data_IF_041730855019
#
_entry.id   IF_041730855019
#
_cell.length_a   1.000
_cell.length_b   1.000
_cell.length_c   1.000
_cell.angle_alpha   90.00
_cell.angle_beta   90.00
_cell.angle_gamma   90.00
#
_symmetry.space_group_name_H-M   'P 1'
#
loop_
_entity.id
_entity.type
_entity.pdbx_description
1 polymer ?
#
# COMPACT_ATOMS: atom_id res chain seq x y z
N UNK A 1 -24.58 2.63 24.21
CA UNK A 1 -23.74 2.07 25.62
C UNK A 1 -22.84 1.63 25.99
N UNK A 2 -21.90 1.82 27.20
CA UNK A 2 -20.67 0.62 27.47
C UNK A 2 -20.77 -0.59 26.59
N UNK A 3 -20.33 -1.86 25.87
CA UNK A 3 -20.28 -3.03 26.06
C UNK A 3 -21.62 -3.27 24.56
N UNK A 4 -22.38 -1.97 23.83
CA UNK A 4 -23.01 -2.55 22.92
C UNK A 4 -22.54 -2.49 21.69
N UNK A 5 -23.44 -2.97 20.27
CA UNK A 5 -22.85 -3.22 19.44
C UNK A 5 -24.13 -2.29 18.42
N UNK A 6 -23.15 -1.43 17.74
CA UNK A 6 -24.30 -0.45 16.71
C UNK A 6 -24.27 -0.59 15.10
N UNK A 7 -25.11 -0.43 14.65
CA UNK A 7 -24.84 -1.08 12.80
C UNK A 7 -25.62 0.16 12.14
N UNK A 8 -24.70 0.60 11.64
CA UNK A 8 -25.08 1.96 9.98
C UNK A 8 -25.44 1.04 8.95
N UNK A 9 -25.86 1.72 8.12
CA UNK A 9 -26.09 1.19 6.55
C UNK A 9 -25.86 2.50 5.75
N UNK A 10 -25.31 2.48 4.90
CA UNK A 10 -25.37 3.56 4.17
C UNK A 10 -25.08 3.36 2.93
N UNK A 11 -25.94 4.77 1.73
CA UNK A 11 -25.61 4.30 0.44
C UNK A 11 -25.04 5.67 -0.12
N UNK A 12 -24.10 5.80 -0.85
CA UNK A 12 -23.31 6.51 -1.26
C UNK A 12 -23.33 6.60 -3.01
N UNK A 13 -23.10 7.48 -3.51
CA UNK A 13 -22.67 7.59 -4.93
C UNK A 13 -21.09 8.12 -4.70
N UNK A 14 -20.64 7.80 -5.78
CA UNK A 14 -18.98 8.68 -6.01
C UNK A 14 -18.72 8.95 -7.58
N UNK A 15 -18.46 10.22 -8.06
CA UNK A 15 -17.91 10.15 -8.99
C UNK A 15 -16.45 9.91 -9.10
N UNK A 16 -15.74 8.66 -10.02
CA UNK A 16 -14.23 8.62 -10.17
C UNK A 16 -13.49 9.80 -10.75
N UNK A 17 -12.94 10.40 -10.18
CA UNK A 17 -12.51 11.82 -11.40
C UNK A 17 -10.91 11.17 -12.02
N UNK A 18 -10.25 11.98 -13.01
CA UNK A 18 -9.28 11.66 -13.42
C UNK A 18 -8.23 11.65 -12.48
N UNK A 19 -7.22 10.77 -12.63
CA UNK A 19 -5.88 10.76 -11.12
C UNK A 19 -5.34 11.98 -10.97
N UNK A 20 -5.21 12.80 -9.65
CA UNK A 20 -4.82 14.07 -9.95
C UNK A 20 -3.44 13.60 -8.64
N UNK A 21 -3.92 12.71 -7.56
CA UNK A 21 -2.86 12.19 -6.78
C UNK A 21 -3.58 10.55 -6.52
N UNK A 22 -3.12 10.17 -4.87
CA UNK A 22 -4.07 8.96 -5.23
C UNK A 22 -4.86 8.09 -5.31
N UNK A 23 -6.18 8.86 -5.46
CA UNK A 23 -7.46 7.77 -6.08
C UNK A 23 -7.51 8.43 -7.54
N UNK A 24 -8.12 7.59 -8.84
CA UNK A 24 -8.87 8.02 -9.75
C UNK A 24 -8.58 7.14 -10.89
N UNK A 25 -9.36 7.39 -12.08
CA UNK A 25 -8.94 6.97 -13.17
C UNK A 25 -7.69 7.61 -14.39
N UNK A 26 -7.67 6.58 -15.27
CA UNK A 26 -6.71 6.90 -16.03
C UNK A 26 -5.37 7.40 -15.78
N UNK A 27 -4.45 6.96 -14.94
CA UNK A 27 -3.30 7.58 -14.16
C UNK A 27 -2.58 7.57 -15.34
N UNK A 28 -1.28 7.92 -15.23
CA UNK A 28 0.20 8.63 -16.01
C UNK A 28 0.93 7.14 -16.83
N UNK A 29 0.66 5.91 -16.12
CA UNK A 29 0.71 5.03 -16.66
C UNK A 29 0.23 4.00 -17.41
N UNK A 30 -1.16 4.39 -17.58
CA UNK A 30 -2.45 3.95 -18.38
C UNK A 30 -3.09 3.41 -17.07
N UNK A 31 -3.09 2.87 -15.64
CA UNK A 31 -4.00 2.36 -15.06
C UNK A 31 -5.40 2.68 -14.99
N UNK A 32 -6.12 1.91 -15.32
CA UNK A 32 -7.89 2.03 -15.66
C UNK A 32 -8.57 2.69 -14.40
N UNK A 33 -8.65 2.36 -13.37
CA UNK A 33 -8.31 2.73 -11.55
C UNK A 33 -7.83 2.60 -10.90
N UNK A 34 -7.50 3.48 -9.53
CA UNK A 34 -7.36 3.15 -8.18
C UNK A 34 -7.76 3.78 -7.10
N UNK A 35 -8.48 3.26 -6.79
CA UNK A 35 -8.99 3.33 -5.52
C UNK A 35 -9.10 3.11 -4.11
N UNK A 36 -8.53 4.64 -3.93
CA UNK A 36 -7.79 4.53 -2.25
C UNK A 36 -8.95 5.79 -1.40
N UNK A 37 -8.98 5.25 -0.44
CA UNK A 37 -10.29 6.38 0.37
C UNK A 37 -11.42 6.73 -0.30
N UNK A 38 -11.89 5.50 -1.07
CA UNK A 38 -13.57 5.17 -2.17
C UNK A 38 -14.77 5.15 -1.20
N UNK A 39 -14.72 5.02 0.25
CA UNK A 39 -15.71 4.55 1.20
C UNK A 39 -15.79 5.36 2.35
N UNK A 40 -16.71 6.04 2.98
CA UNK A 40 -17.12 6.80 3.97
C UNK A 40 -16.36 5.51 5.63
N UNK A 41 -15.23 6.01 5.73
CA UNK A 41 -15.02 5.69 6.80
C UNK A 41 -15.28 6.33 8.56
N UNK A 42 -15.14 5.61 9.13
CA UNK A 42 -15.46 5.93 10.71
C UNK A 42 -14.30 6.81 11.34
N UNK A 43 -14.22 7.58 11.53
CA UNK A 43 -13.14 8.47 12.42
C UNK A 43 -13.02 7.72 13.76
N UNK A 44 -12.07 7.47 14.41
CA UNK A 44 -10.74 7.12 15.75
C UNK A 44 -11.74 8.16 17.05
N UNK A 45 -12.07 7.67 18.20
CA UNK A 45 -12.48 8.23 18.79
C UNK A 45 -11.66 8.21 20.21
N UNK A 46 -10.45 9.12 20.71
CA UNK A 46 -9.31 8.54 20.75
C UNK A 46 -9.81 9.89 22.46
N UNK A 47 -8.76 9.88 23.03
CA UNK A 47 -8.48 10.71 24.72
C UNK A 47 -8.93 12.36 23.68
N UNK A 48 -8.60 12.48 22.76
CA UNK A 48 -8.99 14.22 22.01
C UNK A 48 -9.84 14.42 21.85
N UNK A 49 -10.76 12.95 21.34
CA UNK A 49 -12.15 13.27 20.94
C UNK A 49 -12.43 12.61 19.47
N UNK A 50 -13.28 13.03 18.55
CA UNK A 50 -13.23 12.38 17.47
C UNK A 50 -11.65 13.44 16.15
N UNK A 51 -10.98 11.61 15.81
CA UNK A 51 -9.86 12.76 14.88
C UNK A 51 -10.44 12.62 13.50
N UNK A 52 -11.36 13.57 13.28
CA UNK A 52 -11.85 14.45 12.12
C UNK A 52 -11.08 15.47 11.36
N UNK A 53 -9.77 15.50 11.45
CA UNK A 53 -8.68 16.06 10.54
C UNK A 53 -8.93 16.16 9.15
N UNK A 54 -9.12 17.85 8.59
CA UNK A 54 -8.85 17.88 7.25
C UNK A 54 -7.39 17.66 6.67
N UNK A 55 -8.08 16.89 5.37
CA UNK A 55 -6.61 16.23 4.39
C UNK A 55 -6.48 17.90 4.02
N UNK A 56 -4.69 18.58 4.63
CA UNK A 56 -4.19 19.42 4.37
C UNK A 56 -2.73 18.62 4.32
N UNK A 57 -2.74 17.78 3.15
CA UNK A 57 -1.33 17.06 3.18
C UNK A 57 -0.58 16.49 3.75
N UNK A 58 -1.41 15.57 4.97
CA UNK A 58 -1.34 14.92 5.96
C UNK A 58 -1.60 13.55 4.76
N UNK A 59 -1.17 12.03 6.10
CA UNK A 59 -1.81 11.28 5.56
C UNK A 59 -3.36 10.76 6.13
N UNK A 60 -3.29 9.14 5.83
CA UNK A 60 -4.65 8.78 5.73
C UNK A 60 -4.89 7.79 7.94
N UNK A 61 -6.02 8.35 8.79
CA UNK A 61 -5.77 7.56 10.22
C UNK A 61 -6.80 7.14 10.25
N UNK A 62 -7.20 5.58 10.55
CA UNK A 62 -8.16 5.13 10.52
C UNK A 62 -8.70 3.89 11.82
N UNK A 63 -9.19 3.14 12.69
CA UNK A 63 -8.94 2.63 13.61
C UNK A 63 -9.06 1.11 13.08
N UNK A 64 -8.06 -0.07 13.38
CA UNK A 64 -8.15 -0.78 13.09
C UNK A 64 -10.21 -1.57 12.60
N UNK A 65 -10.14 -2.13 11.42
CA UNK A 65 -11.37 -2.82 10.98
C UNK A 65 -11.27 -4.06 10.46
N UNK A 66 -11.83 -4.84 10.39
CA UNK A 66 -12.10 -6.04 9.91
C UNK A 66 -13.02 -5.63 8.18
N UNK A 67 -12.74 -6.28 7.35
CA UNK A 67 -13.55 -5.80 6.21
C UNK A 67 -14.01 -6.68 5.31
N UNK A 68 -15.16 -6.87 4.82
CA UNK A 68 -15.82 -7.73 3.64
C UNK A 68 -15.81 -6.94 3.07
N UNK A 69 -15.46 -7.41 1.40
CA UNK A 69 -15.17 -6.26 0.39
C UNK A 69 -16.20 -7.10 -0.84
N UNK A 70 -17.08 -6.38 -1.46
CA UNK A 70 -17.61 -6.81 -2.42
C UNK A 70 -17.42 -6.00 -4.06
N UNK A 71 -16.60 -6.43 -5.24
CA UNK A 71 -16.90 -4.85 -6.14
C UNK A 71 -17.02 -5.96 -7.01
N UNK A 72 -18.65 -5.15 -7.89
CA UNK A 72 -19.02 -5.91 -9.19
C UNK A 72 -18.57 -4.81 -10.22
N UNK A 73 -17.76 -5.82 -11.11
CA UNK A 73 -16.94 -4.76 -12.08
C UNK A 73 -17.12 -5.76 -13.68
N UNK A 74 -16.85 -5.33 -14.76
CA UNK A 74 -16.56 -5.61 -15.97
C UNK A 74 -16.11 -6.76 -15.87
N UNK A 75 -16.17 -8.59 -16.45
CA UNK A 75 -15.82 -9.15 -15.85
C UNK A 75 -13.85 -9.23 -16.57
N UNK A 76 -13.73 -8.33 -17.31
CA UNK A 76 -12.42 -8.22 -17.91
C UNK A 76 -11.37 -7.56 -17.30
N UNK A 77 -11.77 -7.18 -16.08
CA UNK A 77 -11.08 -6.14 -15.25
C UNK A 77 -10.27 -7.04 -14.36
N UNK A 78 -9.06 -7.22 -14.00
CA UNK A 78 -8.15 -7.89 -13.11
C UNK A 78 -7.84 -7.05 -11.91
N UNK A 79 -8.11 -7.17 -10.69
CA UNK A 79 -8.39 -6.32 -9.19
C UNK A 79 -6.99 -6.75 -8.80
N UNK A 80 -6.20 -5.49 -8.01
CA UNK A 80 -4.94 -6.01 -7.26
C UNK A 80 -5.96 -5.57 -6.35
N UNK A 81 -5.62 -5.78 -4.38
CA UNK A 81 -6.31 -5.58 -3.52
C UNK A 81 -5.58 -5.53 -2.32
N UNK A 82 -5.53 -5.08 -1.41
CA UNK A 82 -5.48 -5.64 -0.14
C UNK A 82 -6.37 -6.54 0.90
N UNK A 83 -5.90 -8.14 1.47
CA UNK A 83 -6.51 -8.73 1.90
C UNK A 83 -6.08 -10.07 1.14
N UNK A 84 -7.46 -10.93 1.42
CA UNK A 84 -7.58 -12.20 0.85
C UNK A 84 -8.22 -12.24 -0.38
N UNK A 85 -8.28 -12.64 -1.34
CA UNK A 85 -9.35 -12.89 -2.67
C UNK A 85 -10.02 -14.56 -2.06
N UNK A 86 -11.37 -14.32 -1.84
CA UNK A 86 -12.33 -15.17 -1.77
C UNK A 86 -12.58 -16.42 -2.51
N UNK A 87 -12.47 -15.60 -3.78
CA UNK A 87 -13.22 -16.14 -4.77
C UNK A 87 -12.18 -16.45 -6.26
N UNK A 88 -11.17 -16.64 -6.14
CA UNK A 88 -10.15 -17.07 -7.18
C UNK A 88 -10.36 -17.06 -8.34
N UNK A 89 -10.92 -18.79 -8.27
CA UNK A 89 -11.79 -19.58 -9.17
C UNK A 89 -12.40 -19.29 -9.87
N UNK A 90 -13.67 -17.46 -9.34
CA UNK A 90 -14.46 -17.50 -10.31
C UNK A 90 -14.28 -15.60 -11.06
N UNK A 91 -13.16 -15.37 -10.90
CA UNK A 91 -12.33 -14.62 -11.27
C UNK A 91 -11.30 -14.55 -12.32
N UNK A 92 -10.80 -13.37 -13.33
CA UNK A 92 -9.46 -14.07 -13.92
C UNK A 92 -8.27 -13.29 -13.43
N UNK A 93 -7.30 -13.65 -13.57
CA UNK A 93 -6.00 -13.45 -13.34
C UNK A 93 -5.23 -13.89 -12.13
N UNK A 94 -6.31 -14.48 -11.28
CA UNK A 94 -5.19 -15.28 -9.75
C UNK A 94 -5.12 -16.74 -10.29
N UNK A 95 -5.94 -17.59 -10.49
CA UNK A 95 -6.13 -19.23 -11.11
C UNK A 95 -5.96 -19.73 -12.39
N UNK A 96 -5.24 -19.80 -12.83
CA UNK A 96 -5.05 -20.65 -14.17
C UNK A 96 -6.57 -21.66 -14.65
N UNK A 97 -7.46 -22.02 -13.32
CA UNK A 97 -8.11 -22.59 -13.49
C UNK A 97 -9.65 -22.13 -13.79
N UNK A 98 -9.61 -20.54 -13.33
CA UNK A 98 -10.37 -20.24 -13.09
C UNK A 98 -11.60 -20.34 -14.17
N UNK A 99 -12.96 -20.29 -13.60
CA UNK A 99 -13.99 -20.40 -14.86
C UNK A 99 -14.58 -18.92 -13.89
N UNK A 100 -14.36 -18.28 -14.99
CA UNK A 100 -14.81 -16.55 -14.86
C UNK A 100 -16.58 -16.86 -14.83
N UNK A 101 -16.84 -16.06 -13.56
CA UNK A 101 -18.52 -16.60 -13.56
C UNK A 101 -19.17 -14.74 -13.31
N UNK A 102 -19.81 -14.53 -14.31
CA UNK A 102 -20.35 -12.98 -14.59
C UNK A 102 -21.67 -12.91 -15.05
N UNK A 103 -22.31 -11.69 -14.28
CA UNK A 103 -24.54 -11.47 -14.37
C UNK A 103 -24.71 -11.32 -16.19
N UNK A 104 -25.90 -11.61 -16.46
CA UNK A 104 -26.42 -10.64 -17.29
C UNK A 104 -25.79 -9.70 -18.14
N UNK A 105 -25.37 -8.89 -17.55
CA UNK A 105 -24.06 -7.68 -17.80
C UNK A 105 -22.88 -7.43 -17.96
N UNK A 106 -22.55 -8.95 -18.28
CA UNK A 106 -20.70 -8.86 -18.07
C UNK A 106 -20.11 -8.98 -16.75
N UNK A 107 -20.60 -8.28 -15.62
CA UNK A 107 -20.32 -8.12 -14.19
C UNK A 107 -19.38 -9.37 -13.79
N UNK A 108 -18.26 -9.45 -13.40
CA UNK A 108 -17.82 -10.18 -12.27
C UNK A 108 -17.89 -9.69 -10.70
N UNK A 109 -18.23 -10.48 -9.96
CA UNK A 109 -18.05 -9.76 -8.73
C UNK A 109 -17.09 -10.49 -8.12
N UNK A 110 -16.11 -9.89 -7.21
CA UNK A 110 -14.71 -10.01 -6.86
C UNK A 110 -14.98 -10.08 -5.10
N UNK A 111 -14.80 -11.30 -4.30
CA UNK A 111 -14.99 -10.61 -2.95
C UNK A 111 -13.52 -11.09 -1.99
N UNK A 112 -13.01 -9.82 -1.05
CA UNK A 112 -11.69 -9.64 -0.36
C UNK A 112 -12.58 -9.72 1.04
N UNK A 113 -11.37 -10.15 1.56
CA UNK A 113 -11.96 -10.45 3.12
C UNK A 113 -10.35 -9.58 3.44
N UNK A 114 -9.81 -8.91 5.02
CA UNK A 114 -8.88 -8.22 5.49
C UNK A 114 -9.11 -8.29 6.48
N UNK A 115 -8.67 -8.53 7.80
CA UNK A 115 -8.78 -8.22 8.85
C UNK A 115 -7.96 -7.12 9.66
N UNK A 116 -8.05 -6.53 10.61
CA UNK A 116 -7.22 -6.03 11.51
C UNK A 116 -6.15 -4.88 10.80
N UNK A 117 -6.95 -4.35 9.90
CA UNK A 117 -6.53 -3.03 9.07
C UNK A 117 -7.26 -1.56 9.06
N UNK A 118 -6.21 -0.77 8.77
CA UNK A 118 -6.60 0.90 9.27
C UNK A 118 -7.51 1.06 7.79
N UNK A 119 -7.61 0.33 6.52
CA UNK A 119 -8.28 0.77 5.07
C UNK A 119 -8.23 0.03 4.36
N UNK A 120 -9.04 -0.11 3.56
CA UNK A 120 -9.16 -0.88 2.35
C UNK A 120 -8.97 -0.47 1.05
N UNK A 121 -8.00 -0.82 0.04
CA UNK A 121 -7.40 0.06 -1.24
C UNK A 121 -7.66 -1.34 -2.36
N UNK A 122 -8.01 -0.33 -3.63
CA UNK A 122 -7.61 -1.08 -4.77
C UNK A 122 -7.22 -1.14 -6.27
N UNK A 123 -6.92 -1.18 -6.93
CA UNK A 123 -7.33 -1.01 -8.44
C UNK A 123 -7.54 -1.99 -9.45
N UNK A 124 -7.72 -1.89 -10.32
CA UNK A 124 -8.26 -2.21 -11.57
C UNK A 124 -7.55 -1.68 -12.71
N UNK A 125 -7.12 -3.15 -13.72
CA UNK A 125 -6.66 -2.68 -15.13
C UNK A 125 -7.15 -4.03 -15.85
N UNK A 126 -7.70 -4.05 -17.36
CA UNK A 126 -7.92 -4.55 -18.45
C UNK A 126 -6.79 -5.66 -18.37
N UNK A 127 -5.21 -5.14 -18.30
CA UNK A 127 -3.83 -5.66 -18.66
C UNK A 127 -3.32 -6.05 -17.47
N UNK A 128 -4.02 -5.64 -16.73
CA UNK A 128 -2.96 -6.48 -15.41
C UNK A 128 -2.92 -7.81 -15.35
N UNK A 129 -1.37 -8.15 -15.28
CA UNK A 129 -0.76 -9.61 -15.24
C UNK A 129 -0.92 -9.84 -13.19
N UNK A 130 -1.03 -10.84 -12.91
CA UNK A 130 -0.65 -11.68 -11.51
C UNK A 130 0.25 -11.92 -11.42
N UNK A 131 1.10 -11.82 -10.72
CA UNK A 131 2.00 -12.97 -9.98
C UNK A 131 2.56 -13.12 -8.86
N UNK A 132 2.77 -14.31 -8.19
CA UNK A 132 2.25 -14.99 -6.69
C UNK A 132 4.05 -15.19 -6.81
N UNK A 133 4.10 -15.01 -5.25
CA UNK A 133 5.14 -15.71 -4.50
C UNK A 133 5.49 -15.45 -3.25
N UNK A 134 5.88 -16.57 -3.12
CA UNK A 134 6.12 -16.79 -1.23
C UNK A 134 6.95 -16.68 -0.36
N UNK A 135 7.29 -16.20 0.27
CA UNK A 135 8.34 -15.91 1.32
C UNK A 135 8.46 -16.79 2.44
N UNK A 136 9.37 -17.90 2.49
CA UNK A 136 9.77 -18.22 3.29
C UNK A 136 9.65 -17.89 5.12
N UNK A 137 8.70 -18.14 5.93
CA UNK A 137 8.19 -17.89 7.21
C UNK A 137 8.00 -16.03 6.79
N UNK A 138 7.20 -15.75 5.74
CA UNK A 138 6.65 -14.60 5.61
C UNK A 138 5.21 -14.77 4.63
N UNK A 139 5.04 -13.68 4.33
CA UNK A 139 3.38 -13.41 3.65
C UNK A 139 3.45 -14.11 1.76
N UNK A 140 2.43 -14.30 1.34
CA UNK A 140 2.48 -14.58 0.22
C UNK A 140 2.24 -13.41 -0.52
N UNK A 141 3.31 -13.13 -1.69
CA UNK A 141 3.24 -12.03 -2.01
C UNK A 141 3.04 -11.86 -3.33
N UNK A 142 1.67 -11.09 -4.16
CA UNK A 142 1.43 -11.01 -5.31
C UNK A 142 1.93 -9.12 -5.78
N UNK A 143 1.99 -9.82 -7.54
CA UNK A 143 2.58 -8.59 -7.24
C UNK A 143 1.61 -8.50 -8.98
N UNK A 144 0.79 -7.25 -8.74
CA UNK A 144 -0.47 -6.88 -9.65
C UNK A 144 0.25 -5.73 -10.48
N UNK A 145 0.25 -5.83 -12.19
CA UNK A 145 0.72 -4.75 -12.91
C UNK A 145 0.78 -5.00 -14.19
N UNK A 146 0.71 -4.29 -14.91
CA UNK A 146 0.73 -4.31 -16.88
C UNK A 146 1.88 -4.63 -17.30
N UNK A 147 2.26 -6.12 -17.83
CA UNK A 147 3.61 -7.20 -18.01
C UNK A 147 3.99 -6.50 -19.71
N UNK A 148 5.13 -5.29 -19.41
CA UNK A 148 5.58 -4.67 -20.55
C UNK A 148 7.23 -4.45 -20.20
N UNK A 149 7.95 -4.18 -21.35
CA UNK A 149 9.41 -3.73 -21.26
C UNK A 149 9.93 -2.42 -20.45
N UNK A 150 8.83 -1.78 -20.18
CA UNK A 150 8.72 -1.02 -19.03
C UNK A 150 8.78 -1.68 -17.42
N UNK A 151 8.49 -2.16 -17.37
CA UNK A 151 7.92 -2.95 -16.03
C UNK A 151 8.81 -4.24 -15.79
N UNK A 152 9.48 -4.73 -16.51
CA UNK A 152 10.52 -5.95 -16.90
C UNK A 152 11.22 -6.08 -15.67
N UNK A 153 11.93 -4.95 -14.52
CA UNK A 153 12.07 -4.84 -13.62
C UNK A 153 11.50 -5.07 -12.20
N UNK A 154 10.16 -5.35 -12.29
CA UNK A 154 9.22 -6.29 -11.46
C UNK A 154 9.32 -7.52 -11.30
N UNK A 155 9.94 -7.84 -12.25
CA UNK A 155 10.57 -9.68 -12.25
C UNK A 155 11.91 -9.75 -11.50
N UNK A 156 12.71 -9.03 -12.49
CA UNK A 156 14.12 -8.77 -11.29
C UNK A 156 14.01 -8.03 -9.95
N UNK A 157 13.16 -7.70 -9.34
CA UNK A 157 12.95 -7.23 -8.11
C UNK A 157 12.41 -8.68 -7.03
N UNK A 158 12.47 -8.97 -7.57
CA UNK A 158 11.06 -10.44 -6.59
C UNK A 158 12.29 -11.37 -5.12
N UNK A 159 13.71 -11.24 -5.97
CA UNK A 159 14.66 -11.52 -4.89
C UNK A 159 14.83 -10.71 -3.72
N UNK A 160 15.05 -9.34 -4.03
CA UNK A 160 15.21 -8.02 -3.41
C UNK A 160 14.07 -8.22 -2.28
N UNK A 161 12.86 -8.03 -3.00
CA UNK A 161 11.27 -8.34 -1.88
C UNK A 161 11.43 -9.30 -1.10
N UNK A 162 12.39 -10.28 -1.44
CA UNK A 162 11.96 -11.90 -0.68
C UNK A 162 12.70 -11.34 0.22
N UNK A 163 14.11 -10.80 -0.17
CA UNK A 163 15.39 -10.59 1.23
C UNK A 163 14.62 -9.54 1.81
N UNK A 164 13.67 -8.76 1.48
CA UNK A 164 13.37 -7.30 2.47
C UNK A 164 12.28 -8.12 3.39
N UNK A 165 11.70 -9.02 3.17
CA UNK A 165 10.81 -9.34 4.37
C UNK A 165 11.75 -10.41 5.17
N UNK A 166 12.79 -10.79 4.89
CA UNK A 166 13.29 -11.80 5.65
C UNK A 166 14.31 -11.23 6.80
N UNK A 167 14.72 -9.69 5.80
CA UNK A 167 15.31 -8.82 7.00
C UNK A 167 14.44 -7.84 7.88
N UNK A 168 13.63 -7.78 7.73
CA UNK A 168 12.36 -7.33 8.72
C UNK A 168 11.92 -7.79 9.63
N UNK A 169 11.42 -8.99 9.33
CA UNK A 169 11.15 -10.30 9.99
C UNK A 169 12.52 -10.55 11.33
N UNK A 170 13.69 -10.45 10.76
CA UNK A 170 14.91 -10.71 11.59
C UNK A 170 15.23 -9.98 12.68
N UNK A 171 14.77 -8.73 12.23
CA UNK A 171 15.27 -7.45 12.78
C UNK A 171 14.24 -6.63 13.64
N UNK A 172 13.22 -6.79 13.05
CA UNK A 172 11.98 -5.35 13.79
C UNK A 172 10.30 -6.99 14.00
N UNK A 173 10.49 -8.06 13.78
CA UNK A 173 9.22 -8.80 14.14
C UNK A 173 8.92 -9.23 12.54
N UNK A 174 8.11 -11.12 12.90
CA UNK A 174 7.37 -11.39 12.16
C UNK A 174 6.22 -10.69 11.32
N UNK A 175 6.45 -10.52 10.21
CA UNK A 175 4.90 -9.82 9.18
C UNK A 175 3.63 -10.40 9.44
N UNK A 176 3.31 -9.65 10.10
CA UNK A 176 1.70 -10.62 11.01
C UNK A 176 0.65 -10.87 9.68
N UNK A 177 0.44 -10.50 8.72
CA UNK A 177 -0.83 -10.93 7.53
C UNK A 177 -0.37 -11.88 6.46
N UNK A 178 -1.72 -12.35 5.97
CA UNK A 178 -1.12 -13.58 5.16
C UNK A 178 -0.45 -13.13 3.92
N UNK A 179 -1.15 -12.29 3.53
CA UNK A 179 -0.59 -11.78 2.24
C UNK A 179 0.65 -10.29 2.02
N UNK A 180 1.16 -10.17 0.98
CA UNK A 180 0.89 -8.48 0.76
C UNK A 180 1.22 -8.28 -0.45
N UNK A 181 0.49 -7.29 -1.64
CA UNK A 181 0.05 -7.15 -2.57
C UNK A 181 0.97 -5.70 -2.89
N UNK A 182 1.50 -5.78 -4.40
CA UNK A 182 2.69 -4.55 -4.58
C UNK A 182 1.86 -4.36 -5.86
N UNK A 183 0.79 -3.39 -6.50
CA UNK A 183 -0.05 -3.08 -7.35
C UNK A 183 0.52 -1.56 -8.09
N UNK A 184 0.32 -1.86 -9.27
CA UNK A 184 0.85 -1.12 -10.22
C UNK A 184 -0.02 0.49 -10.10
N UNK A 185 0.00 1.35 -9.26
CA UNK A 185 -1.62 2.47 -9.76
C UNK A 185 -1.02 3.34 -8.93
N UNK A 186 -1.55 4.86 -8.46
CA UNK A 186 -1.40 5.57 -7.63
C UNK A 186 -0.67 6.55 -8.63
N UNK A 187 -0.08 7.46 -7.91
CA UNK A 187 0.59 8.83 -8.40
C UNK A 187 2.53 8.77 -7.91
N UNK A 188 2.43 7.90 -7.25
CA UNK A 188 3.95 7.54 -6.73
C UNK A 188 4.42 6.67 -6.30
N UNK A 189 4.43 6.69 -4.81
CA UNK A 189 4.10 5.37 -3.65
C UNK A 189 2.72 5.89 -2.66
N UNK A 190 2.14 4.35 -2.27
CA UNK A 190 1.94 4.80 -1.01
C UNK A 190 1.13 3.41 -0.41
N UNK A 191 1.45 3.24 1.21
CA UNK A 191 1.19 2.30 1.69
C UNK A 191 -0.88 2.34 2.19
N UNK A 192 -0.99 1.32 2.06
CA UNK A 192 -2.32 0.86 2.08
C UNK A 192 -2.54 -0.59 3.72
N UNK A 193 -3.46 -0.97 3.77
CA UNK A 193 -3.29 -2.31 4.57
C UNK A 193 -3.58 -3.12 3.63
N UNK A 194 -2.30 -4.15 4.11
CA UNK A 194 -2.06 -5.18 3.37
C UNK A 194 -1.12 -5.34 1.82
N UNK A 195 -1.25 -3.68 0.83
CA UNK A 195 -0.78 -3.56 -0.22
C UNK A 195 0.15 -2.42 -0.16
N UNK A 196 0.14 -2.05 -0.97
CA UNK A 196 0.72 -0.90 -1.54
C UNK A 196 0.91 -0.68 -3.40
N UNK A 197 -0.07 0.87 -3.50
CA UNK A 197 -0.20 1.13 -4.88
C UNK A 197 1.65 2.45 -5.14
N UNK A 198 2.28 1.54 -6.37
CA UNK A 198 3.38 2.74 -6.64
C UNK A 198 3.21 2.49 -8.01
N UNK A 199 3.77 3.39 -8.89
CA UNK A 199 4.29 3.67 -10.17
C UNK A 199 5.62 2.90 -10.37
N UNK A 200 5.02 1.93 -10.96
CA UNK A 200 6.50 1.04 -11.53
C UNK A 200 7.37 0.84 -12.59
N UNK A 201 7.00 2.40 -13.78
CA UNK A 201 7.84 2.79 -14.85
C UNK A 201 8.47 3.25 -14.77
N UNK A 202 9.93 3.10 -15.76
CA UNK A 202 11.02 4.36 -15.82
C UNK A 202 12.22 4.38 -14.76
N UNK A 203 12.17 3.54 -13.79
CA UNK A 203 13.05 3.12 -12.51
C UNK A 203 13.79 2.74 -12.73
N UNK A 204 15.31 2.83 -11.95
CA UNK A 204 16.58 1.62 -11.96
C UNK A 204 15.87 1.00 -10.87
N UNK A 205 16.68 -0.40 -11.08
CA UNK A 205 16.18 -1.95 -10.20
C UNK A 205 16.30 -1.24 -8.86
N UNK A 206 17.49 -0.57 -8.36
CA UNK A 206 17.53 0.13 -6.58
C UNK A 206 16.65 1.16 -7.23
N UNK A 207 16.03 2.19 -7.45
CA UNK A 207 15.32 2.46 -7.53
C UNK A 207 13.94 2.19 -6.95
N UNK A 208 13.20 1.29 -8.00
CA UNK A 208 12.50 0.63 -7.51
C UNK A 208 12.08 -0.58 -6.76
N UNK A 209 13.11 -1.44 -5.79
CA UNK A 209 13.05 -1.91 -4.74
C UNK A 209 13.07 -1.08 -3.87
N UNK A 210 13.64 0.14 -3.94
CA UNK A 210 14.14 1.03 -2.70
C UNK A 210 12.25 1.78 -2.23
N UNK A 211 11.42 1.86 -3.56
CA UNK A 211 10.19 2.38 -3.16
C UNK A 211 9.56 0.89 -2.45
N UNK A 212 9.72 0.22 -3.17
CA UNK A 212 8.72 -1.51 -2.75
C UNK A 212 9.22 -1.56 -1.38
N UNK A 213 10.82 -1.23 -0.49
CA UNK A 213 10.91 -1.45 1.02
C UNK A 213 10.23 -0.26 1.70
N UNK A 214 10.16 0.85 0.88
CA UNK A 214 9.64 1.98 1.55
C UNK A 214 8.12 2.07 1.86
N UNK A 215 7.26 1.42 0.88
CA UNK A 215 5.97 1.80 1.07
C UNK A 215 5.57 -0.43 1.98
N UNK A 216 6.65 -1.02 1.49
CA UNK A 216 6.15 -2.02 2.06
C UNK A 216 6.78 -1.94 3.76
N UNK A 217 7.86 -1.04 3.89
CA UNK A 217 8.37 -1.13 5.62
C UNK A 217 7.21 -0.97 6.85
N UNK A 218 6.64 0.92 6.02
CA UNK A 218 4.95 0.90 6.73
C UNK A 218 4.21 0.10 7.62
N UNK A 219 4.33 -1.01 6.73
CA UNK A 219 3.63 -2.39 7.44
C UNK A 219 3.83 -3.00 8.43
N UNK A 220 5.58 -3.04 8.52
CA UNK A 220 5.60 -3.32 9.92
C UNK A 220 5.88 -2.58 11.05
N UNK A 221 4.87 -0.91 10.87
CA UNK A 221 5.35 -0.02 12.27
C UNK A 221 3.89 0.24 12.02
N UNK A 222 3.49 1.20 11.35
CA UNK A 222 2.34 2.18 10.78
C UNK A 222 1.51 1.19 10.88
N UNK A 223 1.20 0.45 10.10
CA UNK A 223 -0.31 -0.66 10.02
C UNK A 223 -0.34 -1.64 10.65
N UNK A 224 0.48 -2.07 11.71
CA UNK A 224 0.57 -3.11 12.72
C UNK A 224 0.39 -2.01 14.41
N UNK A 225 0.77 -0.79 13.90
CA UNK A 225 0.67 0.00 15.70
C UNK A 225 -0.25 0.93 15.61
N UNK A 226 -0.88 1.34 14.23
CA UNK A 226 -2.44 2.24 13.93
C UNK A 226 -2.32 3.74 14.94
N UNK A 227 -0.12 4.36 15.06
CA UNK A 227 -0.81 5.47 15.71
C UNK A 227 -0.96 6.32 14.75
N UNK A 228 -1.81 7.57 15.18
CA UNK A 228 -2.60 8.98 14.50
C UNK A 228 -1.48 9.50 13.83
N UNK A 229 -1.20 9.19 12.46
CA UNK A 229 -0.26 9.73 11.32
C UNK A 229 -1.08 11.53 11.33
N UNK A 230 -1.71 11.85 11.08
CA UNK A 230 -2.41 12.67 11.34
C UNK A 230 -1.71 13.74 12.41
N UNK A 231 -1.59 13.72 13.16
CA UNK A 231 -1.01 14.25 14.31
C UNK A 231 0.52 13.87 14.84
N UNK A 232 0.93 13.16 13.81
CA UNK A 232 2.48 11.91 14.63
C UNK A 232 3.04 11.77 13.02
N UNK A 233 3.05 12.16 12.38
CA UNK A 233 3.66 11.50 10.86
C UNK A 233 5.60 11.54 11.11
N UNK A 234 6.06 11.83 11.81
CA UNK A 234 7.49 11.01 12.11
C UNK A 234 7.63 9.72 12.64
N UNK A 235 6.60 9.55 13.31
CA UNK A 235 6.45 8.02 13.47
C UNK A 235 6.35 7.26 12.70
N UNK A 236 5.22 7.30 11.52
CA UNK A 236 5.03 6.80 10.26
C UNK A 236 6.89 6.76 9.40
N UNK A 237 6.33 8.50 8.94
CA UNK A 237 7.95 8.12 7.74
C UNK A 237 9.62 8.15 8.66
N UNK A 238 9.35 8.22 9.80
CA UNK A 238 10.75 8.47 10.24
C UNK A 238 11.12 6.75 10.48
N UNK A 239 10.08 5.82 11.23
CA UNK A 239 10.73 4.56 11.41
C UNK A 239 10.64 4.20 10.09
N UNK A 240 9.88 4.16 8.76
CA UNK A 240 10.37 3.45 7.28
C UNK A 240 11.18 4.41 7.03
N UNK A 241 11.52 5.42 6.64
CA UNK A 241 12.82 5.60 6.63
C UNK A 241 13.96 5.19 7.08
N UNK A 242 14.12 4.78 8.41
CA UNK A 242 14.97 4.11 9.29
C UNK A 242 14.86 2.31 8.42
N UNK A 243 14.18 1.92 8.20
CA UNK A 243 13.71 0.44 8.20
C UNK A 243 14.34 0.44 6.25
N UNK A 244 14.24 1.38 5.85
CA UNK A 244 14.29 1.85 4.34
C UNK A 244 15.79 1.93 4.33
N UNK A 245 16.79 2.75 4.87
CA UNK A 245 18.40 2.71 5.25
C UNK A 245 19.09 1.67 5.61
N UNK A 246 18.39 0.93 6.87
CA UNK A 246 18.69 -0.52 6.92
C UNK A 246 18.72 -1.71 6.07
N UNK A 247 17.48 -1.96 5.13
CA UNK A 247 17.34 -2.56 4.13
C UNK A 247 18.19 -2.42 3.20
N UNK A 248 18.05 -1.38 2.47
CA UNK A 248 18.81 -0.84 1.32
C UNK A 248 20.31 -1.17 1.66
N UNK A 249 20.84 -0.72 2.53
CA UNK A 249 22.36 -0.77 2.61
C UNK A 249 22.61 -2.09 2.39
N UNK A 250 21.85 -3.11 2.67
CA UNK A 250 22.14 -4.46 2.64
C UNK A 250 21.23 -5.08 1.40
N UNK A 251 21.02 -4.90 0.45
CA UNK A 251 20.89 -5.04 -0.88
C UNK A 251 21.42 -4.84 -1.93
N UNK A 252 21.87 -3.21 -1.72
CA UNK A 252 22.93 -2.25 -2.65
C UNK A 252 23.63 -1.95 -1.60
N UNK A 253 24.75 -2.33 -1.42
CA UNK A 253 25.93 -2.10 -0.33
C UNK A 253 26.65 -0.63 -0.91
N UNK A 254 26.86 0.16 -0.16
CA UNK A 254 27.62 1.40 -1.34
C UNK A 254 29.12 0.59 -1.35
N UNK A 255 29.52 1.18 -2.46
CA UNK A 255 30.82 0.83 -2.86
C UNK A 255 32.25 1.06 -2.10
N UNK A 256 31.63 2.40 -1.19
CA UNK A 256 32.96 2.92 0.10
C UNK A 256 32.86 2.72 1.08
N UNK A 257 33.12 2.67 1.99
CA UNK A 257 32.32 2.89 3.23
C UNK A 257 32.10 4.09 3.81
N UNK A 258 30.66 4.07 3.72
CA UNK A 258 30.14 5.35 4.48
C UNK A 258 30.30 5.78 6.09
N UNK A 259 31.02 6.47 6.76
CA UNK A 259 31.21 6.42 7.71
C UNK A 259 30.42 6.76 9.05
N UNK A 260 29.17 7.94 8.16
CA UNK A 260 27.89 7.85 8.84
C UNK A 260 26.62 8.27 7.82
N UNK A 261 26.40 7.26 7.68
CA UNK A 261 25.06 7.27 6.64
C UNK A 261 24.07 7.99 7.10
N UNK A 262 23.70 9.11 7.89
CA UNK A 262 22.74 9.78 8.35
C UNK A 262 23.59 10.84 7.95
N UNK A 263 24.67 11.65 7.27
CA UNK A 263 25.40 13.30 6.58
C UNK A 263 24.12 13.66 5.70
N UNK A 264 23.59 12.76 4.63
CA UNK A 264 23.01 13.46 4.10
C UNK A 264 21.63 14.28 4.82
N UNK A 265 21.07 13.06 5.04
CA UNK A 265 19.58 13.55 6.07
C UNK A 265 20.27 14.23 7.06
N UNK A 266 21.06 14.78 7.88
CA UNK A 266 21.72 15.59 8.88
C UNK A 266 21.82 16.76 7.94
N UNK A 267 22.59 16.95 6.79
CA UNK A 267 22.75 18.25 6.17
C UNK A 267 21.57 18.77 5.24
N UNK A 268 20.69 17.81 4.88
CA UNK A 268 19.23 18.26 4.39
C UNK A 268 18.48 18.77 5.34
N UNK A 269 18.20 18.07 6.42
CA UNK A 269 17.45 18.85 7.49
C UNK A 269 18.00 20.79 7.90
N UNK A 270 19.63 20.58 8.48
CA UNK A 270 20.34 21.18 8.65
C UNK A 270 19.68 22.80 7.52
N UNK A 271 19.85 22.27 6.11
CA UNK A 271 19.69 23.51 4.88
C UNK A 271 18.22 24.04 4.90
N UNK A 272 17.42 22.61 5.45
CA UNK A 272 15.72 23.21 5.65
C UNK A 272 15.29 24.35 6.98
N UNK A 273 15.62 23.82 7.61
CA UNK A 273 16.02 24.61 9.10
C UNK A 273 16.40 26.07 8.85
N UNK A 274 17.37 26.01 7.99
CA UNK A 274 17.99 27.84 7.49
C UNK A 274 16.76 28.25 6.66
N UNK A 275 15.72 27.58 6.12
CA UNK A 275 14.67 28.38 5.30
C UNK A 275 13.94 28.99 6.79
N UNK A 276 13.76 28.77 8.08
CA UNK A 276 12.83 29.41 8.78
C UNK A 276 11.40 28.98 8.66
N UNK A 277 11.18 27.75 7.97
CA UNK A 277 10.00 27.10 7.39
C UNK A 277 9.60 26.07 8.14
N UNK A 278 10.63 25.91 9.36
CA UNK A 278 10.50 24.01 10.39
C UNK A 278 9.14 24.58 11.32
N UNK A 279 8.50 23.27 10.89
CA UNK A 279 7.24 23.03 11.84
C UNK A 279 7.74 22.21 13.15
N UNK A 280 7.29 22.16 14.18
CA UNK A 280 7.79 21.52 15.33
C UNK A 280 7.24 19.73 14.53
N UNK A 281 8.34 18.97 15.21
CA UNK A 281 7.92 17.70 14.82
C UNK A 281 6.92 16.65 15.85
N UNK A 282 6.11 17.42 16.77
CA UNK A 282 5.08 17.14 17.68
C UNK A 282 4.61 18.71 17.60
N UNK A 283 3.46 18.31 16.92
CA UNK A 283 2.23 19.62 16.87
C UNK A 283 1.37 19.74 18.78
#
# INVERSE_FOLDING_TARGET
KPNSTTTFTMEWDAVIPHQIRRAGRNNREGIDMTMTQWYPKIAEYDYDGWATFDYIGREFHAPFSDFDVSIKIDKDYVIGAGGTLENPLEVQGYDAKANIKSDNKNKATWRWTAKNILDFAWAADRDYTVEEFTILDGPKVYYVYQKSEKTKLWEESKPYVTKFFQLMNAAFGQYVYPSYSFIQGGDGGMEYGMCTMILGEGRSLEGLVGLMVHEGGHSYNQQILAYNESVRPWMDEGFTSYYDDYVMHQLFPPKEPVANPFVGSIKSYVSFTNTGKEDPAVG
#
